data_IF_332509411102
#
_entry.id   IF_332509411102
#
_cell.length_a   1.000
_cell.length_b   1.000
_cell.length_c   1.000
_cell.angle_alpha   90.00
_cell.angle_beta   90.00
_cell.angle_gamma   90.00
#
_symmetry.space_group_name_H-M   'P 1'
#
loop_
_entity.id
_entity.type
_entity.pdbx_description
1 polymer ?
#
# COMPACT_ATOMS: atom_id res chain seq x y z
N UNK A 1 -11.54 2.80 18.69
CA UNK A 1 -10.86 4.21 17.93
C UNK A 1 -9.30 3.85 17.89
N UNK A 2 -9.20 4.01 16.94
CA UNK A 2 -7.67 3.40 16.44
C UNK A 2 -6.83 5.16 16.25
N UNK A 3 -7.61 6.04 15.53
CA UNK A 3 -6.97 7.73 15.50
C UNK A 3 -8.00 8.30 15.88
N UNK A 4 -7.41 9.84 16.74
CA UNK A 4 -8.53 10.82 16.59
C UNK A 4 -7.67 12.30 16.39
N UNK A 5 -7.71 12.50 14.78
CA UNK A 5 -6.99 13.81 14.51
C UNK A 5 -7.47 14.83 14.85
N UNK A 6 -6.49 15.94 15.12
CA UNK A 6 -6.60 17.29 15.41
C UNK A 6 -6.71 18.13 14.67
N UNK A 7 -6.54 17.95 13.38
CA UNK A 7 -6.30 19.79 12.67
C UNK A 7 -7.52 20.22 12.72
N UNK A 8 -7.10 21.82 12.98
CA UNK A 8 -7.92 22.50 13.05
C UNK A 8 -8.26 23.69 11.88
N UNK A 9 -7.61 23.65 11.51
CA UNK A 9 -7.25 24.81 10.23
C UNK A 9 -6.80 23.91 8.90
N UNK A 10 -7.32 24.45 7.67
CA UNK A 10 -7.44 23.58 6.44
C UNK A 10 -5.85 24.04 5.65
N UNK A 11 -5.25 25.17 5.71
CA UNK A 11 -3.90 25.68 6.09
C UNK A 11 -2.84 24.28 6.49
N UNK A 12 -3.51 24.11 7.65
CA UNK A 12 -2.24 23.25 8.29
C UNK A 12 -1.79 21.76 7.43
N UNK A 13 -0.01 21.97 7.28
CA UNK A 13 -0.05 20.49 7.04
C UNK A 13 0.17 19.31 7.85
N UNK A 14 -0.77 19.65 8.66
CA UNK A 14 -0.69 17.89 9.48
C UNK A 14 -1.84 17.39 9.41
N UNK A 15 -1.53 15.77 9.66
CA UNK A 15 -2.38 14.70 9.51
C UNK A 15 -1.59 12.90 10.17
N UNK A 16 -2.34 12.36 10.03
CA UNK A 16 -1.36 11.07 10.62
C UNK A 16 -1.92 10.31 9.34
N UNK A 17 -0.58 9.32 8.83
CA UNK A 17 -0.66 8.45 8.09
C UNK A 17 0.09 7.34 8.30
N UNK A 18 -0.99 6.28 8.23
CA UNK A 18 -0.54 4.82 8.35
C UNK A 18 -0.34 4.50 7.16
N UNK A 19 0.89 3.55 6.68
CA UNK A 19 1.66 2.89 5.81
C UNK A 19 2.17 1.88 5.77
N UNK A 20 1.84 0.91 5.36
CA UNK A 20 2.78 -0.57 5.51
C UNK A 20 2.45 -1.11 6.44
N UNK A 21 1.79 -1.11 7.76
CA UNK A 21 1.02 -1.71 8.98
C UNK A 21 0.12 -2.54 8.63
N UNK A 22 0.00 -3.09 10.17
CA UNK A 22 -1.07 -3.87 10.23
C UNK A 22 -1.72 -3.81 11.30
N UNK A 23 -2.81 -3.94 11.01
CA UNK A 23 -4.08 -3.21 11.78
C UNK A 23 -4.88 -4.82 12.31
N UNK A 24 -4.72 -5.31 13.71
CA UNK A 24 -5.34 -6.54 14.13
C UNK A 24 -6.18 -6.02 15.75
N UNK A 25 -6.51 -6.98 16.43
CA UNK A 25 -6.96 -7.18 17.21
C UNK A 25 -5.78 -7.72 18.32
N UNK A 26 -6.27 -7.43 19.25
CA UNK A 26 -5.24 -8.28 20.28
C UNK A 26 -5.92 -9.53 21.30
N UNK A 27 -5.40 -10.37 21.88
CA UNK A 27 -5.86 -11.93 21.92
C UNK A 27 -6.95 -11.87 22.85
N UNK A 28 -7.32 -10.99 23.86
CA UNK A 28 -8.27 -10.28 24.92
C UNK A 28 -9.10 -10.19 23.91
N UNK A 29 -9.37 -9.10 22.56
CA UNK A 29 -10.17 -8.50 22.00
C UNK A 29 -11.23 -9.45 20.90
N UNK A 30 -10.05 -9.98 20.53
CA UNK A 30 -10.28 -10.97 19.11
C UNK A 30 -11.86 -12.29 19.46
N UNK A 31 -11.92 -12.51 20.59
CA UNK A 31 -13.08 -13.41 20.88
C UNK A 31 -14.14 -12.46 21.23
N UNK A 32 -14.38 -11.31 21.68
CA UNK A 32 -15.34 -10.31 21.82
C UNK A 32 -15.70 -9.37 20.88
N UNK A 33 -15.01 -9.19 19.75
CA UNK A 33 -14.87 -8.35 18.81
C UNK A 33 -16.64 -7.78 18.26
N UNK A 34 -17.19 -8.71 18.65
CA UNK A 34 -18.53 -8.60 17.98
C UNK A 34 -19.33 -7.42 18.63
N UNK A 35 -18.92 -7.28 20.19
CA UNK A 35 -19.17 -6.87 21.34
C UNK A 35 -18.29 -5.24 21.90
N UNK A 36 -17.86 -5.05 20.94
CA UNK A 36 -16.83 -3.91 20.97
C UNK A 36 -15.71 -3.21 19.55
N UNK A 37 -16.86 -2.47 19.12
CA UNK A 37 -16.77 -2.35 17.49
C UNK A 37 -15.85 -1.14 17.55
N UNK A 38 -14.47 -1.77 16.55
CA UNK A 38 -13.73 -0.41 16.43
C UNK A 38 -13.59 0.06 15.26
N UNK A 39 -12.73 1.36 15.08
CA UNK A 39 -13.19 1.95 13.98
C UNK A 39 -11.33 2.87 13.53
N UNK A 40 -11.17 2.95 12.09
CA UNK A 40 -10.44 3.32 11.92
C UNK A 40 -9.59 4.83 12.59
N UNK A 41 -11.04 5.23 13.24
CA UNK A 41 -11.01 6.61 13.69
C UNK A 41 -12.06 7.57 13.73
N UNK A 42 -11.96 8.80 14.49
CA UNK A 42 -13.16 9.74 14.16
C UNK A 42 -12.42 11.15 14.35
N UNK A 43 -13.14 12.35 13.88
CA UNK A 43 -12.79 13.63 14.14
C UNK A 43 -12.48 14.63 14.86
N UNK A 44 -11.91 14.54 15.96
CA UNK A 44 -11.72 15.26 16.97
C UNK A 44 -12.06 16.63 16.54
N UNK A 45 -11.00 16.91 15.36
CA UNK A 45 -11.34 18.46 14.88
C UNK A 45 -12.06 18.64 13.55
N UNK A 46 -12.18 20.08 13.56
CA UNK A 46 -13.18 19.94 12.19
C UNK A 46 -12.42 19.66 10.58
N UNK A 47 -11.40 19.93 10.69
CA UNK A 47 -10.55 19.37 9.60
C UNK A 47 -9.37 18.39 9.28
N UNK A 48 -10.23 17.04 10.37
CA UNK A 48 -9.27 15.59 10.54
C UNK A 48 -8.85 15.34 9.66
N UNK A 49 -7.29 14.86 9.66
CA UNK A 49 -6.92 14.39 8.63
C UNK A 49 -6.06 13.19 8.64
N UNK A 50 -6.85 11.77 8.05
CA UNK A 50 -6.03 10.36 8.52
C UNK A 50 -6.29 9.69 7.32
N UNK A 51 -5.03 9.08 7.03
CA UNK A 51 -4.85 8.41 5.90
C UNK A 51 -4.19 6.65 6.00
N UNK A 52 -4.83 5.97 5.75
CA UNK A 52 -4.76 4.05 5.40
C UNK A 52 -4.27 3.83 4.55
N UNK A 53 -3.05 3.11 4.10
CA UNK A 53 -2.56 2.90 2.92
C UNK A 53 -1.52 1.83 2.93
N UNK A 54 -1.64 0.55 1.82
CA UNK A 54 -0.64 -0.31 1.65
C UNK A 54 -0.83 -1.04 2.99
N UNK A 55 -1.29 -1.56 4.13
CA UNK A 55 -1.63 -1.84 5.31
C UNK A 55 -2.63 -2.35 5.67
N UNK A 56 -2.65 -3.90 5.75
CA UNK A 56 -3.13 -5.38 5.90
C UNK A 56 -4.20 -5.03 7.58
N UNK A 57 -5.41 -4.93 7.50
CA UNK A 57 -6.64 -4.99 7.90
C UNK A 57 -7.30 -5.94 8.25
N UNK A 58 -7.45 -6.63 9.72
CA UNK A 58 -7.93 -7.74 9.76
C UNK A 58 -9.94 -7.34 9.89
N UNK A 59 -10.54 -8.18 10.05
CA UNK A 59 -11.66 -7.99 10.66
C UNK A 59 -12.40 -7.58 11.70
N UNK A 60 -11.39 -7.10 12.37
CA UNK A 60 -11.81 -6.11 13.82
C UNK A 60 -12.32 -4.65 13.58
N UNK A 61 -12.11 -4.05 12.70
CA UNK A 61 -12.65 -3.12 11.73
C UNK A 61 -14.32 -3.17 11.43
N UNK A 62 -14.86 -2.32 12.10
CA UNK A 62 -16.40 -2.18 11.56
C UNK A 62 -16.57 -2.33 9.99
N UNK A 63 -17.29 -2.70 9.57
CA UNK A 63 -17.25 -2.45 7.73
C UNK A 63 -17.41 -0.72 7.93
N UNK A 64 -18.31 -0.11 8.39
CA UNK A 64 -18.45 1.85 8.56
C UNK A 64 -16.64 2.22 8.19
N UNK A 65 -16.04 1.54 8.56
CA UNK A 65 -14.91 1.76 9.07
C UNK A 65 -14.23 3.15 9.53
N UNK A 66 -15.00 4.61 9.50
CA UNK A 66 -14.76 5.20 10.23
C UNK A 66 -16.62 5.68 11.09
N UNK A 67 -16.09 6.55 12.45
CA UNK A 67 -16.86 6.89 13.40
C UNK A 67 -16.70 8.59 12.84
N UNK A 68 -18.33 8.39 13.66
CA UNK A 68 -18.76 10.16 13.95
C UNK A 68 -18.49 10.80 15.09
N UNK A 69 -17.57 12.27 15.05
CA UNK A 69 -17.66 12.90 16.55
C UNK A 69 -19.02 13.24 17.48
N UNK A 70 -19.78 14.02 16.55
CA UNK A 70 -20.61 14.46 16.82
C UNK A 70 -21.81 14.54 16.15
N UNK A 71 -22.85 13.70 15.26
CA UNK A 71 -23.60 14.06 14.34
C UNK A 71 -22.51 14.43 13.20
N UNK A 72 -23.48 15.64 12.31
CA UNK A 72 -23.01 16.02 11.42
C UNK A 72 -21.53 16.53 11.35
N UNK A 73 -20.90 16.82 12.78
CA UNK A 73 -19.53 17.54 12.98
C UNK A 73 -18.85 17.12 11.43
N UNK A 74 -17.92 17.91 11.56
CA UNK A 74 -16.56 17.73 10.34
C UNK A 74 -16.60 17.03 9.06
N UNK A 75 -17.85 15.98 9.23
CA UNK A 75 -18.44 15.02 8.29
C UNK A 75 -17.74 15.88 6.58
N UNK A 76 -18.16 16.86 6.26
CA UNK A 76 -17.98 17.15 4.81
C UNK A 76 -16.28 18.40 4.97
N UNK A 77 -15.69 18.50 5.95
CA UNK A 77 -14.50 19.00 5.96
C UNK A 77 -13.38 18.11 6.29
N UNK A 78 -13.24 17.15 6.57
CA UNK A 78 -12.51 16.34 7.12
C UNK A 78 -11.84 15.60 5.92
N UNK A 79 -10.42 14.94 5.98
CA UNK A 79 -9.79 14.08 4.51
C UNK A 79 -9.54 12.25 5.32
N UNK A 80 -10.54 11.37 5.47
CA UNK A 80 -10.17 10.23 5.46
C UNK A 80 -10.29 9.41 4.30
N UNK A 81 -8.69 8.88 4.21
CA UNK A 81 -8.73 8.56 2.97
C UNK A 81 -8.00 6.61 2.87
N UNK A 82 -8.20 5.72 1.95
CA UNK A 82 -8.08 4.68 2.15
C UNK A 82 -7.22 4.50 0.59
N UNK A 83 -6.20 3.85 0.92
CA UNK A 83 -5.43 3.34 -0.29
C UNK A 83 -4.91 2.05 -0.13
N UNK A 84 -4.98 1.32 -1.18
CA UNK A 84 -4.49 -0.08 -1.19
C UNK A 84 -4.23 -1.29 -0.57
N UNK A 85 -4.95 -1.00 0.57
CA UNK A 85 -5.37 -1.94 1.85
C UNK A 85 -5.92 -3.24 1.37
N UNK A 86 -5.49 -4.45 2.08
CA UNK A 86 -5.72 -5.38 2.21
C UNK A 86 -6.38 -6.74 3.61
N UNK A 87 -6.64 -7.56 3.41
CA UNK A 87 -7.30 -8.39 4.33
C UNK A 87 -8.45 -8.06 4.60
N UNK A 88 -9.86 -9.02 5.64
CA UNK A 88 -11.22 -9.03 5.74
C UNK A 88 -11.61 -7.84 6.01
N UNK A 89 -11.26 -6.97 7.07
CA UNK A 89 -11.19 -5.43 7.24
C UNK A 89 -11.09 -4.16 6.39
N UNK A 90 -10.69 -4.48 4.73
CA UNK A 90 -10.20 -3.52 3.90
C UNK A 90 -11.19 -3.12 3.17
N UNK A 91 -12.01 -3.93 3.16
CA UNK A 91 -13.18 -3.72 2.24
C UNK A 91 -13.88 -2.73 2.30
N UNK A 92 -13.99 -1.58 1.14
CA UNK A 92 -14.63 -0.38 0.72
C UNK A 92 -15.95 0.04 0.80
N UNK A 93 -16.81 -1.54 1.01
CA UNK A 93 -18.34 -1.46 -0.27
C UNK A 93 -19.49 -0.99 1.01
N UNK A 94 -18.98 -1.04 2.22
CA UNK A 94 -20.05 -0.51 3.39
C UNK A 94 -19.50 0.36 4.20
N UNK A 95 -18.53 1.49 3.77
CA UNK A 95 -17.68 2.56 4.09
C UNK A 95 -19.05 3.74 4.34
N UNK A 96 -18.77 4.53 5.69
CA UNK A 96 -19.32 5.76 5.28
C UNK A 96 -19.28 6.25 4.30
N UNK A 97 -20.64 7.14 3.91
CA UNK A 97 -21.23 8.26 2.70
C UNK A 97 -20.57 9.57 2.91
N UNK A 98 -19.72 9.84 3.97
CA UNK A 98 -19.19 11.07 4.08
C UNK A 98 -18.58 11.80 2.95
N UNK A 99 -18.89 13.26 3.15
CA UNK A 99 -17.73 14.08 2.14
C UNK A 99 -16.54 14.33 1.95
N UNK A 100 -16.30 13.84 3.24
CA UNK A 100 -14.61 14.05 3.27
C UNK A 100 -14.21 12.63 3.05
N UNK A 101 -14.84 11.32 3.48
CA UNK A 101 -14.17 10.30 3.41
C UNK A 101 -13.71 9.86 1.62
N UNK A 102 -12.79 9.72 1.41
CA UNK A 102 -12.39 8.89 0.31
C UNK A 102 -11.97 7.54 -0.31
N UNK A 103 -11.89 6.48 -1.27
CA UNK A 103 -11.17 5.53 -1.66
C UNK A 103 -9.98 6.13 -2.62
N UNK A 104 -8.82 6.23 -2.35
CA UNK A 104 -8.01 6.91 -3.41
C UNK A 104 -7.28 5.75 -4.44
N UNK A 105 -7.74 5.80 -5.63
CA UNK A 105 -7.17 5.21 -6.96
C UNK A 105 -6.61 5.53 -7.40
N UNK A 106 -5.54 6.72 -7.19
CA UNK A 106 -4.62 7.14 -7.80
C UNK A 106 -3.29 6.98 -6.97
N UNK A 107 -2.54 6.66 -7.80
CA UNK A 107 -1.02 6.21 -6.92
C UNK A 107 -0.31 8.13 -6.74
N UNK A 108 -0.55 8.55 -7.69
CA UNK A 108 0.22 10.33 -7.39
C UNK A 108 -0.70 10.93 -6.36
N UNK A 109 -2.11 10.69 -6.28
CA UNK A 109 -2.76 10.81 -4.90
C UNK A 109 -2.18 10.47 -3.52
N UNK A 110 -1.74 9.21 -3.65
CA UNK A 110 -1.29 8.75 -2.09
C UNK A 110 0.02 8.74 -2.02
N UNK A 111 0.64 9.51 -3.33
CA UNK A 111 2.58 10.04 -3.23
C UNK A 111 2.59 11.13 -2.11
N UNK A 112 1.57 11.72 -2.28
CA UNK A 112 1.66 12.77 -1.49
C UNK A 112 1.72 12.78 0.14
N UNK A 113 1.11 11.79 0.94
CA UNK A 113 1.12 10.77 1.76
C UNK A 113 2.14 10.29 2.55
N UNK A 114 3.53 10.30 1.38
CA UNK A 114 4.39 9.20 1.61
C UNK A 114 6.03 10.16 2.71
N UNK A 115 6.48 9.37 3.25
CA UNK A 115 7.51 10.52 4.10
C UNK A 115 8.49 11.27 3.22
N UNK A 116 8.88 11.04 2.04
CA UNK A 116 9.77 12.01 1.34
C UNK A 116 8.67 13.14 1.09
N UNK A 117 6.94 13.19 0.44
CA UNK A 117 6.40 14.36 -0.10
C UNK A 117 5.85 15.14 1.83
N UNK A 118 5.26 14.33 2.43
CA UNK A 118 4.74 14.53 3.66
C UNK A 118 5.41 15.01 5.51
N UNK A 119 6.04 14.82 5.63
CA UNK A 119 7.20 15.28 6.49
C UNK A 119 8.95 15.64 6.08
N UNK A 120 9.01 15.81 4.53
CA UNK A 120 10.11 16.35 3.77
C UNK A 120 11.21 15.10 4.39
N UNK A 121 11.39 14.07 4.23
CA UNK A 121 12.06 12.81 5.11
C UNK A 121 13.31 12.63 4.54
N UNK A 122 13.14 12.84 3.00
CA UNK A 122 14.57 12.77 2.31
C UNK A 122 16.25 14.31 3.05
N UNK A 123 15.28 15.15 3.26
CA UNK A 123 16.42 16.10 4.29
C UNK A 123 16.81 15.24 5.24
N UNK A 124 16.30 14.09 6.15
CA UNK A 124 17.11 14.10 7.14
C UNK A 124 17.24 12.40 8.17
N UNK A 125 15.96 12.23 7.05
CA UNK A 125 15.90 10.45 7.58
C UNK A 125 17.46 10.04 7.58
N UNK A 126 18.06 9.86 6.50
CA UNK A 126 19.21 9.63 6.06
C UNK A 126 20.59 9.65 7.19
N UNK A 127 20.24 10.75 8.07
CA UNK A 127 20.89 10.73 9.23
C UNK A 127 20.70 10.12 10.71
N UNK A 128 19.55 9.27 10.96
CA UNK A 128 18.59 8.69 11.38
C UNK A 128 19.37 7.22 11.98
N UNK A 129 20.15 6.77 11.12
CA UNK A 129 20.70 5.41 10.83
C UNK A 129 19.90 4.31 11.09
N UNK A 130 18.80 4.73 11.13
CA UNK A 130 17.31 3.63 10.79
C UNK A 130 17.18 3.50 9.04
N UNK A 131 16.39 2.62 8.86
CA UNK A 131 16.07 2.26 7.86
C UNK A 131 14.50 2.76 7.63
N UNK A 132 14.21 3.03 6.30
CA UNK A 132 13.30 4.31 5.93
C UNK A 132 12.90 3.98 4.45
N UNK A 133 11.52 4.71 3.98
CA UNK A 133 10.80 4.23 2.60
C UNK A 133 10.65 5.96 2.01
N UNK A 134 11.19 6.17 1.21
CA UNK A 134 10.67 7.37 1.08
C UNK A 134 9.25 8.07 0.24
N UNK A 135 9.21 6.39 -0.37
CA UNK A 135 7.67 6.75 -0.92
C UNK A 135 6.99 5.50 -1.42
N UNK A 136 5.93 5.49 -2.28
CA UNK A 136 5.16 4.10 -2.43
C UNK A 136 5.97 3.27 -3.40
N UNK A 137 6.04 2.18 -3.36
CA UNK A 137 6.80 0.71 -3.93
C UNK A 137 6.56 1.10 -5.68
N UNK A 138 7.71 1.51 -6.03
CA UNK A 138 7.92 1.38 -7.28
C UNK A 138 7.42 -0.20 -8.04
N UNK A 139 6.20 -0.40 -8.61
CA UNK A 139 5.68 -1.31 -9.55
C UNK A 139 6.71 -1.76 -10.54
N UNK A 140 7.70 -2.57 -10.07
CA UNK A 140 9.00 -3.02 -10.94
C UNK A 140 8.68 -3.43 -12.30
N UNK A 141 7.30 -3.94 -12.05
CA UNK A 141 6.66 -4.27 -13.49
C UNK A 141 5.69 -3.48 -14.56
N UNK A 142 5.55 -2.18 -13.68
CA UNK A 142 4.85 -1.08 -14.86
C UNK A 142 5.63 -0.39 -15.49
N UNK A 143 7.04 -0.39 -15.29
CA UNK A 143 8.45 0.36 -15.71
C UNK A 143 9.11 -0.94 -16.66
N UNK A 144 8.56 -2.13 -16.63
CA UNK A 144 9.75 -3.21 -17.84
C UNK A 144 8.96 -2.74 -18.94
N UNK A 145 9.31 -2.11 -20.24
CA UNK A 145 8.98 -2.37 -21.47
C UNK A 145 8.37 -3.07 -21.68
N UNK A 146 7.19 -3.30 -22.42
CA UNK A 146 6.39 -4.35 -23.34
C UNK A 146 7.14 -5.46 -23.60
N UNK A 147 7.11 -6.44 -23.07
CA UNK A 147 7.76 -7.88 -22.93
C UNK A 147 7.35 -7.93 -24.92
N UNK A 148 8.05 -7.72 -26.18
CA UNK A 148 7.54 -8.14 -26.98
C UNK A 148 8.04 -9.85 -27.00
N UNK A 149 6.45 -9.81 -27.46
CA UNK A 149 6.44 -11.37 -27.61
C UNK A 149 7.11 -11.94 -28.96
N UNK A 150 8.34 -12.47 -28.64
CA UNK A 150 9.24 -12.22 -29.51
C UNK A 150 9.03 -14.14 -29.91
N UNK A 151 7.63 -14.93 -29.81
CA UNK A 151 7.59 -16.74 -29.64
C UNK A 151 6.33 -16.64 -30.83
N UNK A 152 6.92 -17.00 -31.63
CA UNK A 152 5.84 -17.18 -32.69
C UNK A 152 5.67 -19.07 -33.03
N UNK A 153 4.10 -19.20 -32.63
CA UNK A 153 4.11 -20.62 -32.75
C UNK A 153 2.94 -21.09 -33.96
N UNK A 154 3.69 -21.58 -35.10
CA UNK A 154 1.84 -21.59 -36.05
C UNK A 154 1.86 -22.58 -35.91
N UNK A 155 0.76 -23.34 -36.07
CA UNK A 155 -0.02 -24.53 -35.96
C UNK A 155 0.32 -25.05 -37.78
N UNK A 156 1.29 -24.70 -38.18
CA UNK A 156 1.47 -25.94 -38.97
C UNK A 156 2.90 -26.12 -38.88
N UNK A 157 3.67 -25.95 -37.70
CA UNK A 157 5.08 -26.49 -37.36
C UNK A 157 6.27 -25.28 -37.93
N UNK A 158 5.78 -24.13 -38.47
CA UNK A 158 6.77 -23.21 -39.18
C UNK A 158 6.53 -22.21 -38.05
N UNK A 159 8.10 -21.79 -37.49
CA UNK A 159 8.26 -21.19 -36.47
C UNK A 159 9.16 -21.63 -35.38
N UNK A 160 10.02 -21.09 -34.49
CA UNK A 160 11.00 -21.21 -33.78
C UNK A 160 10.57 -22.51 -32.75
N UNK A 161 9.70 -22.74 -32.45
CA UNK A 161 9.17 -24.40 -31.83
C UNK A 161 7.67 -24.46 -32.40
N UNK A 162 7.79 -25.71 -32.43
CA UNK A 162 6.67 -26.91 -33.19
C UNK A 162 5.12 -26.90 -32.26
N UNK A 163 5.51 -26.33 -30.80
CA UNK A 163 4.56 -26.61 -30.03
C UNK A 163 4.34 -25.90 -28.91
N UNK A 164 3.30 -25.19 -28.59
CA UNK A 164 2.99 -24.38 -27.30
C UNK A 164 3.75 -24.88 -26.10
N UNK A 165 3.61 -26.15 -25.43
CA UNK A 165 4.41 -26.43 -24.41
C UNK A 165 5.76 -26.25 -24.43
N UNK A 166 6.62 -26.53 -25.99
CA UNK A 166 7.97 -26.48 -26.13
C UNK A 166 8.46 -24.84 -25.95
N UNK A 167 7.62 -23.95 -26.37
CA UNK A 167 7.68 -22.35 -26.60
C UNK A 167 7.77 -22.22 -25.04
N UNK A 168 6.70 -22.51 -23.82
CA UNK A 168 6.43 -22.01 -22.86
C UNK A 168 7.65 -22.68 -21.76
N UNK A 169 8.20 -23.77 -22.22
CA UNK A 169 9.76 -24.29 -21.37
C UNK A 169 10.54 -23.79 -21.54
N UNK A 170 10.69 -23.29 -23.08
CA UNK A 170 12.27 -22.50 -23.32
C UNK A 170 12.11 -21.16 -22.99
N UNK A 171 10.74 -20.45 -22.50
CA UNK A 171 10.73 -19.21 -22.29
C UNK A 171 11.18 -19.01 -20.78
N UNK A 172 10.68 -20.31 -20.17
CA UNK A 172 10.38 -20.73 -18.56
C UNK A 172 11.83 -20.55 -18.20
N UNK A 173 13.08 -20.61 -19.35
CA UNK A 173 14.37 -21.58 -19.02
C UNK A 173 15.34 -20.29 -18.73
N UNK A 174 15.00 -19.10 -20.00
CA UNK A 174 15.22 -18.06 -20.33
C UNK A 174 14.93 -16.73 -18.85
N UNK A 175 14.02 -17.03 -18.63
CA UNK A 175 13.67 -16.19 -17.23
C UNK A 175 14.61 -16.83 -16.17
N UNK A 176 14.43 -18.12 -16.04
CA UNK A 176 15.43 -18.41 -14.54
C UNK A 176 17.15 -18.16 -15.21
N UNK A 177 17.31 -18.38 -16.43
CA UNK A 177 18.55 -17.56 -16.74
C UNK A 177 19.34 -16.25 -16.25
N UNK A 178 17.78 -15.38 -16.90
CA UNK A 178 18.26 -14.09 -16.46
C UNK A 178 17.78 -13.78 -14.83
N UNK A 179 17.29 -14.43 -14.17
CA UNK A 179 17.54 -14.34 -12.34
C UNK A 179 18.62 -14.94 -12.10
N UNK A 180 18.97 -16.07 -12.43
CA UNK A 180 20.59 -16.45 -11.99
C UNK A 180 21.62 -15.52 -12.40
N UNK A 181 21.63 -14.61 -13.10
CA UNK A 181 22.54 -13.59 -13.81
C UNK A 181 22.23 -12.06 -12.92
N UNK A 182 21.45 -11.85 -12.06
CA UNK A 182 20.95 -11.22 -11.38
C UNK A 182 21.40 -11.04 -10.37
N UNK A 183 21.20 -12.48 -9.26
CA UNK A 183 21.63 -13.14 -8.08
C UNK A 183 22.97 -13.12 -8.13
N UNK A 184 24.07 -13.66 -9.50
CA UNK A 184 25.34 -13.80 -9.07
C UNK A 184 26.02 -12.06 -9.22
N UNK A 185 25.39 -11.08 -9.33
CA UNK A 185 25.89 -9.49 -9.13
C UNK A 185 25.73 -9.52 -7.28
N UNK A 186 24.76 -10.05 -6.86
CA UNK A 186 24.95 -9.43 -5.75
C UNK A 186 25.38 -10.11 -4.41
N UNK A 187 26.50 -11.51 -5.21
CA UNK A 187 27.07 -12.33 -3.89
C UNK A 187 28.88 -12.09 -4.45
N UNK A 188 29.41 -10.57 -5.10
CA UNK A 188 30.76 -10.78 -5.09
C UNK A 188 30.98 -9.74 -4.23
N UNK A 189 31.04 -9.48 -2.86
CA UNK A 189 31.65 -9.18 -1.39
C UNK A 189 32.66 -9.81 -1.56
N UNK A 190 33.79 -8.73 -1.17
CA UNK A 190 34.99 -8.92 -0.50
C UNK A 190 34.59 -10.37 0.62
N UNK A 191 35.97 -11.35 0.77
CA UNK A 191 36.66 -11.93 1.23
C UNK A 191 37.93 -11.42 1.68
N UNK A 192 38.56 -10.00 2.04
CA UNK A 192 39.67 -10.32 2.81
C UNK A 192 40.32 -11.22 3.49
N UNK A 193 41.37 -11.88 3.24
CA UNK A 193 42.13 -12.59 4.13
C UNK A 193 43.69 -13.07 4.08
N UNK A 194 45.07 -12.42 4.25
CA UNK A 194 46.30 -12.82 3.92
C UNK A 194 47.04 -13.22 3.09
#
# INVERSE_FOLDING_TARGET
MVTAQGRTDPNQNTGIVIQKSRIGATSDLLPVKSSFPTYLGRPWKEYSRTVIMQSSITDVINPAGWHEWSGSFALSTLFYAEYQNSGAGAGTSSRVTWAGYKVITSATEAQVFTPGNFIAGSSWLSSTTFPFSLGLPIDKHKNRRPLKADVVVAAEGSGDYSTVSAAVAAAQREAVRGALSESKQVFTGKLCKY
#
